data_IF_494714880213
#
_entry.id   IF_494714880213
#
_cell.length_a   1.000
_cell.length_b   1.000
_cell.length_c   1.000
_cell.angle_alpha   90.00
_cell.angle_beta   90.00
_cell.angle_gamma   90.00
#
_symmetry.space_group_name_H-M   'P 1'
#
loop_
_entity.id
_entity.type
_entity.pdbx_description
1 polymer ?
#
# COMPACT_ATOMS: atom_id res chain seq x y z
N UNK A 1 -21.82 8.44 -0.78
CA UNK A 1 -21.08 9.57 -1.45
C UNK A 1 -22.18 10.02 -2.73
N UNK A 2 -22.57 11.19 -3.14
CA UNK A 2 -23.85 11.84 -3.60
C UNK A 2 -23.70 11.39 -5.52
N UNK A 3 -24.74 10.91 -6.13
CA UNK A 3 -24.56 10.77 -7.38
C UNK A 3 -23.95 11.53 -8.07
N UNK A 4 -23.03 11.20 -9.06
CA UNK A 4 -22.57 12.33 -10.65
C UNK A 4 -21.52 12.39 -10.65
N UNK A 5 -20.73 11.92 -9.51
CA UNK A 5 -19.12 12.10 -9.67
C UNK A 5 -18.64 10.79 -10.68
N UNK A 6 -17.73 10.72 -11.55
CA UNK A 6 -16.98 9.82 -12.34
C UNK A 6 -15.61 9.19 -11.96
N UNK A 7 -15.22 9.71 -10.81
CA UNK A 7 -14.70 9.09 -9.62
C UNK A 7 -15.06 7.70 -8.52
N UNK A 8 -13.89 6.63 -9.59
CA UNK A 8 -14.17 5.26 -8.63
C UNK A 8 -14.02 5.56 -6.96
N UNK A 9 -14.83 4.37 -6.43
CA UNK A 9 -14.91 4.36 -4.78
C UNK A 9 -12.96 4.11 -4.71
N UNK A 10 -12.85 4.33 -3.82
CA UNK A 10 -11.34 4.46 -3.29
C UNK A 10 -10.56 5.65 -2.46
N UNK A 11 -9.05 5.30 -2.60
CA UNK A 11 -8.08 6.49 -2.04
C UNK A 11 -7.38 6.58 -3.68
N UNK A 12 -6.80 8.47 -3.79
CA UNK A 12 -6.25 9.19 -4.42
C UNK A 12 -5.43 10.04 -3.89
N UNK A 13 -4.30 9.55 -4.20
CA UNK A 13 -3.00 10.28 -4.10
C UNK A 13 -2.40 11.33 -4.82
N UNK A 14 -1.80 12.28 -4.02
CA UNK A 14 -1.59 13.90 -4.40
C UNK A 14 -0.17 14.28 -3.94
N UNK A 15 0.52 14.83 -4.59
CA UNK A 15 1.70 15.51 -4.08
C UNK A 15 1.85 16.99 -3.84
N UNK A 16 -0.09 17.43 -3.09
CA UNK A 16 0.42 18.92 -2.89
C UNK A 16 -0.62 18.59 -1.65
N UNK A 17 -0.54 19.87 -0.79
CA UNK A 17 -1.38 20.12 0.40
C UNK A 17 -3.13 19.92 -0.22
N UNK A 18 -4.28 19.01 0.81
CA UNK A 18 -5.17 19.06 0.65
C UNK A 18 -6.51 20.05 0.56
N UNK A 19 -5.75 20.72 -0.09
CA UNK A 19 -7.03 22.08 -0.19
C UNK A 19 -7.56 21.68 -1.66
N UNK A 20 -8.77 22.17 -1.30
CA UNK A 20 -9.82 22.05 -3.39
C UNK A 20 -9.37 22.34 -3.73
N UNK A 21 -9.01 23.67 -4.20
CA UNK A 21 -7.94 24.44 -5.29
C UNK A 21 -7.35 23.99 -5.81
N UNK A 22 -6.21 23.35 -5.39
CA UNK A 22 -4.91 22.77 -5.43
C UNK A 22 -5.40 21.15 -6.44
N UNK A 23 -6.51 20.50 -5.89
CA UNK A 23 -7.09 18.65 -6.42
C UNK A 23 -7.62 19.37 -7.09
N UNK A 24 -8.69 20.33 -7.57
CA UNK A 24 -9.71 20.10 -8.58
C UNK A 24 -8.76 20.36 -9.57
N UNK A 25 -9.13 19.61 -11.11
CA UNK A 25 -8.73 19.47 -12.42
C UNK A 25 -7.40 19.04 -12.44
N UNK A 26 -6.43 18.61 -11.34
CA UNK A 26 -5.59 17.82 -11.12
C UNK A 26 -5.66 16.10 -11.13
N UNK A 27 -5.09 15.22 -11.90
CA UNK A 27 -5.18 13.80 -11.95
C UNK A 27 -4.45 13.53 -10.72
N UNK A 28 -4.65 12.21 -9.94
CA UNK A 28 -4.33 12.08 -9.05
C UNK A 28 -2.76 10.97 -9.41
N UNK A 29 -1.93 10.62 -8.64
CA UNK A 29 -0.35 10.02 -8.78
C UNK A 29 -0.72 8.94 -8.80
N UNK A 30 -1.65 8.39 -8.22
CA UNK A 30 -1.98 6.93 -8.26
C UNK A 30 -2.96 6.52 -7.31
N UNK A 31 -4.07 5.76 -7.84
CA UNK A 31 -5.33 5.28 -7.12
C UNK A 31 -5.13 3.76 -6.74
N UNK A 32 -5.80 3.71 -5.01
CA UNK A 32 -5.97 2.24 -5.00
C UNK A 32 -7.43 2.18 -4.23
N UNK A 33 -8.11 0.92 -4.02
CA UNK A 33 -8.98 0.92 -3.15
C UNK A 33 -8.46 0.29 -1.47
N UNK A 34 -7.43 0.09 -1.42
CA UNK A 34 -6.71 -0.04 -0.15
C UNK A 34 -5.35 1.19 -0.34
N UNK A 35 -5.51 1.85 1.34
CA UNK A 35 -4.71 2.80 1.31
C UNK A 35 -3.34 1.98 1.79
N UNK A 36 -3.23 1.41 2.72
CA UNK A 36 -2.04 0.37 3.04
C UNK A 36 -1.13 0.44 2.00
N UNK A 37 -1.78 -0.09 0.60
CA UNK A 37 -1.08 0.24 -0.72
C UNK A 37 -0.83 1.42 -1.29
N UNK A 38 -1.38 2.62 -0.94
CA UNK A 38 -0.98 4.39 -1.60
C UNK A 38 0.74 4.36 -0.66
N UNK A 39 0.67 3.87 0.55
CA UNK A 39 1.72 3.92 1.38
C UNK A 39 2.63 3.37 1.22
N UNK A 40 2.48 2.14 0.78
CA UNK A 40 3.42 1.13 -0.07
C UNK A 40 4.49 2.06 -1.30
N UNK A 41 3.54 2.09 -2.07
CA UNK A 41 3.86 2.50 -3.00
C UNK A 41 4.44 4.43 -3.48
N UNK A 42 3.80 4.87 -2.31
CA UNK A 42 4.14 6.17 -1.94
C UNK A 42 6.03 5.78 -1.29
N UNK A 43 6.21 5.16 -0.50
CA UNK A 43 7.68 4.85 -0.11
C UNK A 43 7.92 4.51 -0.88
N UNK A 44 8.17 3.41 -1.63
CA UNK A 44 8.85 3.15 -3.00
C UNK A 44 8.97 4.04 -3.53
N UNK A 45 8.24 4.36 -4.64
CA UNK A 45 8.27 5.62 -5.41
C UNK A 45 9.23 7.02 -4.98
N UNK A 46 9.73 6.91 -3.74
CA UNK A 46 10.15 8.01 -2.79
C UNK A 46 9.56 9.29 -2.54
N UNK A 47 8.41 9.38 -2.59
CA UNK A 47 7.65 10.59 -2.15
C UNK A 47 7.56 10.77 -0.47
N UNK A 48 7.17 9.61 0.51
CA UNK A 48 7.48 9.20 1.58
C UNK A 48 8.94 9.24 2.01
N UNK A 49 9.30 10.52 2.88
CA UNK A 49 10.51 11.22 3.65
C UNK A 49 10.46 11.28 4.90
N UNK A 50 11.18 11.81 5.85
CA UNK A 50 11.68 12.59 6.99
C UNK A 50 10.80 13.57 6.82
N UNK A 51 11.02 14.47 5.88
CA UNK A 51 10.21 16.05 5.49
C UNK A 51 8.97 16.04 4.58
N UNK A 52 8.61 14.56 4.49
CA UNK A 52 7.07 14.60 4.19
C UNK A 52 5.94 14.69 4.83
N UNK A 53 5.04 15.73 4.58
CA UNK A 53 4.21 16.01 5.21
C UNK A 53 2.87 15.08 5.04
N UNK A 54 2.30 14.55 5.98
CA UNK A 54 1.04 13.98 5.38
C UNK A 54 0.01 14.52 5.67
N UNK A 55 -1.50 14.46 4.84
CA UNK A 55 -2.94 15.09 5.05
C UNK A 55 -3.17 13.90 4.65
N UNK A 56 -4.37 13.46 4.71
CA UNK A 56 -5.81 12.86 4.92
C UNK A 56 -7.08 13.87 5.13
N UNK A 57 -7.75 13.61 3.89
CA UNK A 57 -9.04 14.28 3.11
C UNK A 57 -10.25 13.12 3.40
N UNK A 58 -10.90 12.68 3.87
CA UNK A 58 -12.20 11.71 4.37
C UNK A 58 -13.11 11.26 5.12
N UNK A 59 -13.94 10.56 4.99
CA UNK A 59 -14.97 10.50 6.13
C UNK A 59 -14.82 10.27 7.52
N UNK A 60 -13.18 10.56 7.57
CA UNK A 60 -13.12 10.39 9.36
C UNK A 60 -13.07 8.83 9.60
N UNK A 61 -12.82 7.72 8.63
CA UNK A 61 -12.35 6.64 9.08
C UNK A 61 -11.17 6.36 8.98
N UNK A 62 -10.07 6.96 9.04
CA UNK A 62 -8.74 6.69 9.04
C UNK A 62 -8.10 7.69 10.18
N UNK A 63 -7.28 6.60 11.23
CA UNK A 63 -6.59 6.86 12.13
C UNK A 63 -5.19 7.80 11.74
N UNK A 64 -4.83 8.89 11.69
CA UNK A 64 -3.88 9.45 11.43
C UNK A 64 -2.55 9.15 11.85
N UNK A 65 -2.47 8.96 13.41
CA UNK A 65 -1.01 8.37 14.02
C UNK A 65 -0.89 7.14 13.14
N UNK A 66 -1.79 6.07 13.52
CA UNK A 66 -0.98 4.53 12.68
C UNK A 66 -1.15 5.08 11.49
N UNK A 67 -1.43 5.28 10.34
CA UNK A 67 -1.38 5.86 9.50
C UNK A 67 0.52 6.28 9.22
N UNK A 68 0.66 7.09 10.08
CA UNK A 68 2.50 7.78 10.44
C UNK A 68 2.91 6.41 10.96
N UNK A 69 2.13 5.55 11.85
CA UNK A 69 3.13 4.52 12.14
C UNK A 69 3.20 3.57 10.97
N UNK A 70 2.64 3.36 10.37
CA UNK A 70 2.88 2.25 9.21
C UNK A 70 3.50 2.91 8.21
N UNK A 71 3.87 4.07 8.08
CA UNK A 71 4.72 5.09 7.21
C UNK A 71 6.12 4.51 7.70
N UNK A 72 6.61 4.32 9.02
CA UNK A 72 7.55 4.18 10.22
C UNK A 72 8.28 3.14 9.78
N UNK A 73 6.94 2.09 10.12
CA UNK A 73 7.31 0.90 10.11
C UNK A 73 7.88 0.40 8.50
N UNK A 74 7.22 0.66 7.24
CA UNK A 74 7.38 0.28 5.88
C UNK A 74 9.18 1.16 5.70
N UNK A 75 9.31 2.40 6.04
CA UNK A 75 10.36 3.02 6.44
C UNK A 75 11.67 2.34 6.84
N UNK A 76 11.43 1.85 8.03
CA UNK A 76 12.63 1.26 8.95
C UNK A 76 12.82 -0.15 8.40
N UNK A 77 11.87 -0.94 7.74
CA UNK A 77 12.43 -2.20 7.19
C UNK A 77 12.36 -2.63 5.71
N UNK A 78 11.97 -1.47 4.88
CA UNK A 78 11.99 -1.43 3.35
C UNK A 78 13.24 -0.29 3.28
N UNK A 79 14.42 -0.10 2.64
CA UNK A 79 15.20 0.86 2.59
C UNK A 79 15.11 1.38 1.19
N UNK A 80 15.04 2.09 0.67
CA UNK A 80 14.72 3.03 -0.68
C UNK A 80 16.02 2.69 -1.12
N UNK A 81 17.36 2.52 -0.81
CA UNK A 81 18.49 2.32 -1.79
C UNK A 81 19.02 1.28 -0.82
N UNK A 82 18.79 0.19 -1.69
CA UNK A 82 19.51 -1.24 -1.87
C UNK A 82 20.97 -0.60 -2.29
N UNK A 83 22.25 -1.33 -1.71
CA UNK A 83 23.69 -1.30 -2.03
C UNK A 83 23.90 -1.54 -3.80
N UNK A 84 24.54 -0.88 -4.64
CA UNK A 84 25.08 -1.44 -5.66
C UNK A 84 24.73 -2.75 -6.10
N UNK A 85 24.61 -3.97 -7.03
CA UNK A 85 24.90 -5.61 -7.13
C UNK A 85 26.33 -5.68 -7.34
N UNK A 86 26.75 -6.49 -6.46
CA UNK A 86 28.29 -6.95 -7.14
C UNK A 86 28.14 -7.43 -8.04
N UNK A 87 29.18 -7.32 -9.10
CA UNK A 87 29.59 -8.28 -10.05
C UNK A 87 29.15 -9.80 -9.91
N UNK A 88 29.43 -10.44 -9.00
CA UNK A 88 28.80 -11.72 -8.77
C UNK A 88 27.10 -11.90 -8.12
N UNK A 89 26.68 -10.89 -8.15
CA UNK A 89 25.15 -11.04 -7.81
C UNK A 89 24.46 -10.66 -9.47
N UNK A 90 25.06 -9.82 -10.09
CA UNK A 90 24.88 -10.07 -11.69
C UNK A 90 24.63 -11.37 -12.12
N UNK A 91 25.72 -12.64 -12.10
CA UNK A 91 25.71 -13.81 -12.69
C UNK A 91 24.87 -14.94 -11.54
N UNK A 92 24.51 -14.16 -10.51
CA UNK A 92 23.67 -15.21 -9.35
C UNK A 92 22.25 -15.29 -10.24
N UNK A 93 21.18 -16.25 -9.42
CA UNK A 93 19.77 -15.97 -9.53
C UNK A 93 19.09 -15.05 -9.00
N UNK A 94 18.09 -14.10 -9.56
CA UNK A 94 17.71 -13.16 -8.60
C UNK A 94 16.92 -13.77 -7.28
N UNK A 95 17.39 -13.37 -5.99
CA UNK A 95 17.04 -13.92 -4.93
C UNK A 95 16.24 -12.57 -4.47
N UNK A 96 14.88 -12.67 -3.56
CA UNK A 96 13.88 -12.13 -2.77
C UNK A 96 14.66 -11.08 -1.48
N UNK A 97 15.13 -10.31 -1.60
CA UNK A 97 15.84 -9.89 -0.11
C UNK A 97 15.12 -9.30 0.68
N UNK A 98 13.90 -8.90 0.74
CA UNK A 98 13.03 -8.07 1.17
C UNK A 98 11.31 -8.86 1.06
N UNK A 99 10.80 -9.21 2.02
CA UNK A 99 8.96 -9.83 1.55
C UNK A 99 8.28 -9.17 2.85
N UNK A 100 7.11 -8.25 2.77
CA UNK A 100 6.05 -7.39 3.55
C UNK A 100 4.73 -8.53 3.23
N UNK A 101 4.52 -9.06 4.03
CA UNK A 101 2.82 -9.55 4.58
C UNK A 101 2.49 -7.77 5.40
N UNK A 102 1.05 -7.26 4.42
CA UNK A 102 0.92 -6.43 5.08
C UNK A 102 -0.94 -6.67 5.38
N UNK A 103 -1.48 -7.28 6.64
CA UNK A 103 -2.36 -7.93 6.58
C UNK A 103 -3.58 -6.57 7.24
N UNK A 104 -4.57 -6.24 6.33
CA UNK A 104 -5.65 -4.93 6.66
C UNK A 104 -6.60 -5.58 7.34
N UNK A 105 -7.20 -5.23 8.79
CA UNK A 105 -8.25 -5.59 9.43
C UNK A 105 -9.64 -4.69 8.38
N UNK A 106 -10.52 -5.03 8.36
CA UNK A 106 -12.48 -4.53 7.79
C UNK A 106 -12.70 -5.49 8.51
N UNK A 107 -14.29 -4.46 9.38
CA UNK A 107 -15.15 -5.06 10.11
C UNK A 107 -15.83 -5.30 9.03
N UNK A 108 -15.96 -4.80 8.06
CA UNK A 108 -16.80 -5.29 7.04
C UNK A 108 -16.32 -7.07 6.20
N UNK A 109 -15.00 -7.80 6.24
CA UNK A 109 -14.93 -8.99 6.09
C UNK A 109 -15.37 -9.68 6.78
N UNK A 110 -15.18 -9.55 8.67
CA UNK A 110 -15.77 -10.10 9.28
C UNK A 110 -16.78 -11.22 9.24
N UNK A 111 -17.91 -10.04 8.63
CA UNK A 111 -19.42 -10.80 8.40
C UNK A 111 -19.29 -11.49 7.23
N UNK A 112 -18.08 -11.61 6.45
CA UNK A 112 -18.20 -12.48 4.77
C UNK A 112 -17.75 -14.12 5.63
N UNK A 113 -16.39 -14.03 6.94
CA UNK A 113 -15.74 -15.17 6.76
C UNK A 113 -16.36 -16.22 7.97
N UNK A 114 -17.49 -15.11 9.10
CA UNK A 114 -17.93 -16.13 10.13
C UNK A 114 -18.43 -16.99 9.76
N UNK A 115 -18.77 -17.87 8.53
CA UNK A 115 -19.51 -19.25 8.39
C UNK A 115 -17.79 -20.05 7.64
N UNK A 116 -17.08 -19.35 6.97
CA UNK A 116 -16.34 -20.16 6.87
C UNK A 116 -15.10 -20.74 7.63
N UNK A 117 -14.78 -21.88 7.79
CA UNK A 117 -14.30 -22.72 8.84
C UNK A 117 -13.41 -23.08 7.19
N UNK A 118 -12.19 -22.32 7.45
CA UNK A 118 -11.27 -22.49 5.97
C UNK A 118 -10.33 -23.33 7.06
N UNK A 119 -10.25 -24.75 6.33
CA UNK A 119 -9.25 -25.93 6.84
C UNK A 119 -7.80 -25.33 5.95
N UNK A 120 -6.98 -24.34 6.78
CA UNK A 120 -5.55 -24.32 6.24
C UNK A 120 -4.76 -25.21 6.40
N UNK A 121 -4.29 -25.95 4.92
CA UNK A 121 -2.94 -27.07 4.85
C UNK A 121 -1.90 -25.79 4.37
N UNK A 122 -0.67 -25.62 5.64
CA UNK A 122 0.02 -25.29 5.55
C UNK A 122 0.70 -25.39 4.55
N UNK A 123 1.02 -26.55 3.92
CA UNK A 123 2.17 -27.07 2.69
C UNK A 123 1.92 -27.24 1.88
N UNK A 124 0.40 -26.79 1.62
CA UNK A 124 -0.21 -26.29 -0.13
C UNK A 124 -0.56 -24.79 0.10
N UNK A 125 -0.46 -23.96 0.86
CA UNK A 125 -0.65 -22.39 0.96
C UNK A 125 0.52 -21.58 0.21
N UNK A 126 0.07 -21.58 -0.98
CA UNK A 126 0.76 -20.70 -1.90
C UNK A 126 0.11 -19.19 -1.10
N UNK A 127 1.40 -18.54 -0.39
CA UNK A 127 0.99 -17.16 0.12
C UNK A 127 0.79 -16.15 -1.37
N UNK A 128 1.50 -16.69 -1.99
CA UNK A 128 1.22 -15.35 -3.40
C UNK A 128 0.19 -15.33 -3.91
N UNK A 129 -0.70 -16.36 -4.26
CA UNK A 129 -2.18 -16.68 -4.53
C UNK A 129 -2.97 -15.87 -3.61
N UNK A 130 -3.04 -15.59 -2.67
CA UNK A 130 -3.92 -14.58 -1.36
C UNK A 130 -3.80 -13.59 -2.05
N UNK A 131 -3.14 -12.78 -2.16
CA UNK A 131 -3.11 -11.13 -3.07
C UNK A 131 -3.07 -11.08 -4.23
N UNK A 132 -3.26 -12.21 -5.17
CA UNK A 132 -3.40 -11.96 -6.76
C UNK A 132 -2.35 -10.84 -7.26
N UNK A 133 -0.71 -11.14 -6.79
CA UNK A 133 0.32 -10.88 -7.30
C UNK A 133 0.73 -11.35 -8.54
N UNK A 134 0.68 -11.00 -9.26
CA UNK A 134 1.44 -10.83 -10.25
C UNK A 134 2.90 -11.00 -10.61
N UNK A 135 4.00 -11.03 -10.07
CA UNK A 135 5.55 -10.82 -10.40
C UNK A 135 5.35 -10.75 -12.14
N UNK A 136 5.71 -9.53 -12.36
CA UNK A 136 6.58 -9.70 -14.08
C UNK A 136 7.96 -9.85 -13.51
N UNK A 137 8.72 -10.54 -14.28
CA UNK A 137 10.36 -10.46 -13.85
C UNK A 137 10.70 -9.21 -15.03
#
# INVERSE_FOLDING_TARGET
MPPGRANRSGWYLYNRAPNIESIISHQPLEYNRYLNKLVAWAWFNGLLTSRTRLYIKGNGIVDLPKLQEMVADVSHHFPLRLPAPTPKALYSPCEIRHLAIIVTWNMTRQRAFRNQVVHFDFRKLDVFSLARIKIAW
#
